data_IF_880535646849
#
_entry.id   IF_880535646849
#
_cell.length_a   1.000
_cell.length_b   1.000
_cell.length_c   1.000
_cell.angle_alpha   90.00
_cell.angle_beta   90.00
_cell.angle_gamma   90.00
#
_symmetry.space_group_name_H-M   'P 1'
#
loop_
_entity.id
_entity.type
_entity.pdbx_description
1 polymer ?
#
# COMPACT_ATOMS: atom_id res chain seq x y z
N UNK A 1 42.71 23.18 -23.89
CA UNK A 1 41.69 22.49 -23.62
C UNK A 1 40.80 21.84 -24.58
N UNK A 2 40.56 21.98 -26.14
CA UNK A 2 40.21 21.33 -27.09
C UNK A 2 40.98 20.12 -27.80
N UNK A 3 42.42 20.64 -27.15
CA UNK A 3 43.34 19.58 -27.72
C UNK A 3 43.38 18.33 -26.65
N UNK A 4 43.30 18.72 -25.18
CA UNK A 4 43.01 17.20 -24.17
C UNK A 4 41.66 16.92 -24.31
N UNK A 5 40.53 17.51 -24.76
CA UNK A 5 39.58 16.62 -24.84
C UNK A 5 39.42 15.47 -25.62
N UNK A 6 39.99 15.84 -26.81
CA UNK A 6 40.51 14.63 -28.08
C UNK A 6 41.28 13.54 -27.45
N UNK A 7 42.05 13.63 -26.48
CA UNK A 7 42.60 12.54 -26.12
C UNK A 7 41.64 11.21 -25.77
N UNK A 8 42.30 10.32 -26.22
CA UNK A 8 41.48 8.93 -25.67
C UNK A 8 40.95 8.53 -24.27
N UNK A 9 42.46 9.26 -23.22
CA UNK A 9 41.68 9.64 -21.50
C UNK A 9 40.38 10.13 -21.07
N UNK A 10 40.15 11.48 -21.77
CA UNK A 10 39.69 12.73 -21.40
C UNK A 10 38.09 12.19 -22.05
N UNK A 11 38.55 11.34 -23.75
CA UNK A 11 37.09 11.11 -24.32
C UNK A 11 36.50 10.07 -23.10
N UNK A 12 36.87 8.77 -23.05
CA UNK A 12 36.93 7.58 -22.31
C UNK A 12 36.28 8.37 -20.62
N UNK A 13 36.83 9.28 -19.83
CA UNK A 13 36.33 10.19 -18.77
C UNK A 13 35.14 11.24 -19.16
N UNK A 14 35.42 11.59 -20.11
CA UNK A 14 34.05 12.55 -20.14
C UNK A 14 32.90 11.38 -20.43
N UNK A 15 32.85 10.60 -21.18
CA UNK A 15 31.82 9.79 -21.39
C UNK A 15 31.29 8.88 -20.26
N UNK A 16 32.24 8.84 -19.58
CA UNK A 16 31.87 7.92 -18.00
C UNK A 16 30.96 8.88 -17.19
N UNK A 17 31.33 10.11 -16.93
CA UNK A 17 30.70 11.48 -16.82
C UNK A 17 28.79 11.86 -16.94
N UNK A 18 29.20 11.65 -18.48
CA UNK A 18 28.29 11.61 -19.02
C UNK A 18 27.10 10.73 -18.52
N UNK A 19 27.65 9.09 -19.16
CA UNK A 19 26.75 8.37 -18.76
C UNK A 19 26.28 8.08 -17.18
N UNK A 20 26.93 8.87 -16.11
CA UNK A 20 26.80 8.99 -14.76
C UNK A 20 25.58 9.79 -14.72
N UNK A 21 26.36 11.20 -15.42
CA UNK A 21 24.85 11.98 -15.35
C UNK A 21 23.45 12.01 -15.99
N UNK A 22 23.57 10.69 -16.95
CA UNK A 22 22.24 10.43 -17.59
C UNK A 22 21.45 9.66 -16.79
N UNK A 23 22.53 8.48 -15.79
CA UNK A 23 21.65 7.75 -15.17
C UNK A 23 21.44 8.28 -13.91
N UNK A 24 21.93 9.68 -13.64
CA UNK A 24 21.31 10.37 -11.99
C UNK A 24 19.95 11.11 -12.85
N UNK A 25 20.25 11.52 -13.53
CA UNK A 25 18.90 11.92 -14.16
C UNK A 25 17.65 10.93 -14.67
N UNK A 26 17.78 9.76 -14.90
CA UNK A 26 16.82 8.76 -15.02
C UNK A 26 16.24 8.14 -13.79
N UNK A 27 17.26 8.39 -12.56
CA UNK A 27 16.87 7.88 -11.23
C UNK A 27 16.46 8.92 -10.60
N UNK A 28 16.31 10.16 -10.61
CA UNK A 28 15.34 11.55 -10.03
C UNK A 28 14.32 11.58 -10.72
N UNK A 29 14.02 11.66 -12.19
CA UNK A 29 12.61 11.33 -12.57
C UNK A 29 12.27 10.29 -12.18
N UNK A 30 12.38 8.66 -12.06
CA UNK A 30 11.91 7.48 -11.56
C UNK A 30 11.32 7.86 -10.12
N UNK A 31 12.14 8.67 -9.74
CA UNK A 31 11.46 9.04 -7.89
C UNK A 31 10.88 10.07 -8.18
N UNK A 32 10.49 10.67 -8.67
CA UNK A 32 9.36 11.57 -9.14
C UNK A 32 8.25 11.23 -9.59
N UNK A 33 8.26 10.22 -10.44
CA UNK A 33 7.15 9.98 -10.87
C UNK A 33 6.43 8.48 -9.97
N UNK A 34 7.56 8.43 -9.07
CA UNK A 34 6.82 7.68 -7.81
C UNK A 34 6.44 8.45 -7.10
N UNK A 35 6.55 9.68 -6.51
CA UNK A 35 6.40 10.25 -5.52
C UNK A 35 5.01 11.18 -6.04
N UNK A 36 4.67 11.08 -7.35
CA UNK A 36 3.21 11.58 -7.79
C UNK A 36 2.19 10.74 -7.72
N UNK A 37 2.73 8.81 -7.87
CA UNK A 37 1.76 8.14 -7.81
C UNK A 37 1.28 8.33 -6.48
N UNK A 38 2.18 8.32 -5.49
CA UNK A 38 2.29 8.72 -3.94
C UNK A 38 1.37 9.73 -4.06
N UNK A 39 1.64 11.03 -4.19
CA UNK A 39 0.64 12.06 -3.66
C UNK A 39 -0.78 11.88 -4.37
N UNK A 40 -1.12 11.09 -5.51
CA UNK A 40 -2.04 10.76 -6.04
C UNK A 40 -3.21 9.95 -5.47
N UNK A 41 -2.55 9.20 -4.82
CA UNK A 41 -3.49 8.13 -3.52
C UNK A 41 -3.64 8.71 -2.27
N UNK A 42 -2.57 9.90 -2.24
CA UNK A 42 -2.68 10.70 -0.78
C UNK A 42 -4.13 11.40 -0.74
N UNK A 43 -4.22 11.90 -2.46
CA UNK A 43 -4.96 13.23 -2.18
C UNK A 43 -6.52 12.11 -2.41
N UNK A 44 -6.59 10.95 -3.34
CA UNK A 44 -7.54 10.17 -3.33
C UNK A 44 -8.11 9.79 -2.03
N UNK A 45 -7.50 9.76 -0.96
CA UNK A 45 -7.54 9.71 0.31
C UNK A 45 -8.19 10.90 1.12
N UNK A 46 -7.73 11.75 1.11
CA UNK A 46 -7.87 12.64 1.76
C UNK A 46 -9.30 13.62 1.12
N UNK A 47 -9.63 13.47 -0.08
CA UNK A 47 -10.89 14.42 -0.81
C UNK A 47 -11.72 12.85 -1.17
N UNK A 48 -11.79 11.96 -0.15
CA UNK A 48 -12.55 10.66 -0.58
C UNK A 48 -14.03 11.28 -0.05
N UNK A 49 -14.68 11.14 -1.02
CA UNK A 49 -16.54 11.35 -0.88
C UNK A 49 -16.69 10.56 0.39
N UNK A 50 -17.71 11.32 0.85
CA UNK A 50 -18.61 10.32 2.51
C UNK A 50 -20.17 10.09 1.83
N UNK A 51 -20.52 9.12 1.89
CA UNK A 51 -21.51 8.48 1.53
C UNK A 51 -22.52 8.07 2.99
N UNK A 52 -23.62 8.06 2.66
CA UNK A 52 -24.35 7.85 4.27
C UNK A 52 -25.62 6.93 3.77
N UNK A 53 -25.39 5.61 4.40
CA UNK A 53 -26.64 4.71 4.48
C UNK A 53 -26.39 4.71 2.88
N UNK A 54 -25.30 3.33 2.86
CA UNK A 54 -25.41 3.09 1.74
C UNK A 54 -25.36 1.19 2.03
N UNK A 55 -26.41 0.87 1.67
CA UNK A 55 -26.61 -1.10 1.29
C UNK A 55 -25.74 -1.86 0.32
N UNK A 56 -24.97 -1.01 -0.74
CA UNK A 56 -24.04 -1.86 -1.30
C UNK A 56 -22.89 -1.08 -1.64
N UNK A 57 -21.49 -1.18 -1.74
CA UNK A 57 -20.17 -0.90 -1.76
C UNK A 57 -19.72 -1.56 -3.58
N UNK A 58 -20.78 -1.92 -4.08
CA UNK A 58 -20.65 -2.06 -5.42
C UNK A 58 -19.98 -0.95 -6.07
N UNK A 59 -19.09 -1.04 -7.27
CA UNK A 59 -18.52 0.46 -8.27
C UNK A 59 -17.80 1.40 -7.93
N UNK A 60 -18.18 1.86 -5.85
CA UNK A 60 -17.60 2.23 -5.78
C UNK A 60 -16.32 2.88 -5.46
N UNK A 61 -15.91 4.06 -5.70
CA UNK A 61 -14.21 4.55 -5.33
C UNK A 61 -13.52 3.71 -4.18
N UNK A 62 -11.91 3.57 -4.49
CA UNK A 62 -11.60 3.17 -3.70
C UNK A 62 -11.41 4.19 -2.39
N UNK A 63 -10.92 4.04 -0.95
CA UNK A 63 -11.03 5.03 -0.33
C UNK A 63 -12.47 5.80 -0.08
N UNK A 64 -13.34 5.92 -0.78
CA UNK A 64 -14.77 6.55 -0.65
C UNK A 64 -15.32 6.09 0.75
N UNK A 65 -15.40 6.93 1.64
CA UNK A 65 -16.15 6.49 3.08
C UNK A 65 -17.67 6.60 2.99
N UNK A 66 -17.78 5.30 3.65
CA UNK A 66 -19.44 4.54 3.85
C UNK A 66 -19.90 4.21 5.14
N UNK A 67 -21.18 4.58 5.53
CA UNK A 67 -21.72 4.14 6.17
C UNK A 67 -23.07 3.12 6.23
N UNK A 68 -23.01 1.81 6.69
CA UNK A 68 -23.13 0.93 6.31
C UNK A 68 -24.06 0.29 7.67
N UNK A 69 -25.66 -0.07 7.54
CA UNK A 69 -26.35 -0.94 8.46
C UNK A 69 -26.62 -2.36 8.30
N UNK A 70 -25.96 -3.02 9.19
CA UNK A 70 -26.13 -4.51 9.18
C UNK A 70 -25.87 -5.40 9.99
N UNK A 71 -25.67 -6.54 10.24
CA UNK A 71 -25.30 -7.54 11.11
C UNK A 71 -24.65 -8.49 10.67
N UNK A 72 -23.31 -8.59 11.66
CA UNK A 72 -22.24 -9.55 11.33
C UNK A 72 -22.58 -10.52 11.84
N UNK A 73 -22.25 -11.91 10.37
CA UNK A 73 -21.74 -12.84 10.51
C UNK A 73 -20.49 -13.62 11.21
N UNK A 74 -20.60 -13.93 12.49
CA UNK A 74 -19.40 -14.02 13.21
C UNK A 74 -18.79 -15.46 12.92
N UNK A 75 -19.60 -16.11 12.00
CA UNK A 75 -18.82 -17.73 11.83
C UNK A 75 -18.33 -17.61 11.31
N UNK A 76 -18.78 -16.95 9.87
CA UNK A 76 -17.76 -17.27 8.62
C UNK A 76 -16.58 -16.30 9.10
N UNK A 77 -15.74 -15.91 10.26
CA UNK A 77 -14.93 -14.35 10.27
C UNK A 77 -13.72 -15.55 9.48
N UNK A 78 -12.79 -14.18 8.82
CA UNK A 78 -11.71 -15.07 8.27
C UNK A 78 -10.74 -13.85 9.07
N UNK A 79 -9.03 -14.56 8.67
CA UNK A 79 -7.93 -14.52 9.26
C UNK A 79 -7.21 -14.03 8.03
N UNK A 80 -6.73 -12.79 7.83
CA UNK A 80 -5.72 -12.65 6.45
C UNK A 80 -3.93 -12.24 7.03
N UNK A 81 -3.52 -13.37 6.79
CA UNK A 81 -1.88 -13.43 7.40
C UNK A 81 -0.94 -12.22 6.47
N UNK A 82 -0.07 -12.23 7.39
CA UNK A 82 0.97 -11.39 6.79
C UNK A 82 0.59 -10.10 6.72
N UNK A 83 0.14 -9.43 7.67
CA UNK A 83 -0.23 -8.34 8.03
C UNK A 83 0.34 -7.69 9.07
N UNK A 84 1.66 -7.01 8.96
CA UNK A 84 2.55 -6.11 10.07
C UNK A 84 1.62 -4.94 10.68
N UNK A 85 1.56 -4.80 11.94
CA UNK A 85 1.31 -3.49 12.40
C UNK A 85 1.97 -2.99 13.26
N UNK A 86 2.35 -1.44 13.73
CA UNK A 86 3.79 -1.25 14.77
C UNK A 86 4.63 -2.42 14.91
N UNK A 87 5.21 -2.78 14.12
CA UNK A 87 6.20 -3.51 14.08
C UNK A 87 5.81 -5.07 14.43
N UNK A 88 5.07 -5.12 14.80
CA UNK A 88 4.97 -6.79 15.24
C UNK A 88 3.69 -7.56 13.76
N UNK A 89 3.98 -8.56 13.90
CA UNK A 89 3.23 -9.80 12.65
C UNK A 89 1.93 -9.91 13.41
N UNK A 90 1.14 -9.89 12.34
CA UNK A 90 -0.35 -10.60 12.63
C UNK A 90 -1.32 -10.70 11.49
N UNK A 91 -2.79 -10.57 11.66
CA UNK A 91 -3.66 -11.36 10.72
C UNK A 91 -4.89 -9.54 10.53
N UNK A 92 -5.13 -9.38 9.95
CA UNK A 92 -6.42 -8.65 9.37
C UNK A 92 -7.52 -9.31 9.78
N UNK A 93 -8.72 -9.42 10.40
CA UNK A 93 -9.44 -10.04 11.00
C UNK A 93 -10.74 -9.38 10.06
N UNK A 94 -11.52 -10.16 9.13
CA UNK A 94 -12.39 -9.69 8.14
C UNK A 94 -13.98 -10.62 8.85
N UNK A 95 -14.81 -9.95 8.54
CA UNK A 95 -16.18 -10.64 8.87
C UNK A 95 -16.93 -10.15 8.07
N UNK A 96 -17.83 -11.08 7.10
CA UNK A 96 -18.94 -10.32 6.62
C UNK A 96 -20.42 -9.65 6.82
N UNK A 97 -20.96 -8.82 6.48
CA UNK A 97 -21.75 -7.80 7.18
C UNK A 97 -23.17 -8.25 6.10
N UNK A 98 -23.96 -8.75 6.88
CA UNK A 98 -25.45 -8.99 6.02
C UNK A 98 -26.50 -7.56 6.32
N UNK A 99 -26.53 -7.20 4.94
CA UNK A 99 -27.07 -5.56 5.00
C UNK A 99 -28.65 -5.50 5.21
N UNK A 100 -29.50 -4.68 5.44
CA UNK A 100 -30.94 -4.87 4.65
C UNK A 100 -31.31 -5.06 3.85
N UNK A 101 -30.59 -5.10 2.35
CA UNK A 101 -30.78 -5.27 1.17
C UNK A 101 -30.69 -6.85 0.81
N UNK A 102 -30.33 -7.40 1.75
CA UNK A 102 -30.14 -8.36 1.47
C UNK A 102 -28.65 -9.01 1.10
N UNK A 103 -27.62 -8.29 0.70
CA UNK A 103 -26.59 -8.11 0.13
C UNK A 103 -25.42 -8.04 1.13
N UNK A 104 -24.15 -9.09 1.29
CA UNK A 104 -23.01 -9.29 1.73
C UNK A 104 -22.20 -8.28 1.48
N UNK A 105 -21.16 -7.95 2.50
CA UNK A 105 -20.23 -7.36 2.84
C UNK A 105 -18.95 -7.20 3.55
N UNK A 106 -17.90 -7.69 2.64
CA UNK A 106 -16.75 -7.99 3.96
C UNK A 106 -16.27 -7.00 4.29
N UNK A 107 -16.08 -7.03 5.20
CA UNK A 107 -15.50 -5.73 6.37
C UNK A 107 -14.06 -6.40 7.50
N UNK A 108 -13.45 -5.30 7.26
CA UNK A 108 -12.13 -5.54 7.76
C UNK A 108 -12.20 -5.09 8.83
N UNK A 109 -12.62 -5.98 10.51
CA UNK A 109 -12.90 -5.43 11.54
C UNK A 109 -11.59 -4.61 11.75
N UNK A 110 -10.52 -4.92 12.18
CA UNK A 110 -9.59 -4.54 12.60
C UNK A 110 -8.18 -5.41 12.55
N UNK A 111 -7.27 -5.48 13.23
CA UNK A 111 -5.70 -6.58 13.26
C UNK A 111 -5.81 -7.40 14.79
N UNK A 112 -5.19 -8.37 14.26
CA UNK A 112 -4.94 -9.19 16.04
C UNK A 112 -3.51 -9.93 15.55
N UNK A 113 -2.27 -9.56 16.85
CA UNK A 113 -1.32 -10.03 16.69
C UNK A 113 -1.13 -11.29 16.48
N UNK A 114 -0.05 -12.87 15.90
CA UNK A 114 -0.04 -13.55 15.56
C UNK A 114 0.15 -14.74 16.88
N UNK A 115 -0.29 -15.49 17.07
CA UNK A 115 0.05 -16.86 17.91
C UNK A 115 1.58 -16.80 17.52
N UNK A 116 1.85 -17.19 19.34
CA UNK A 116 2.94 -17.37 19.92
C UNK A 116 3.41 -18.86 18.76
N UNK A 117 2.12 -19.71 18.78
CA UNK A 117 2.20 -20.97 17.92
C UNK A 117 1.92 -21.05 16.07
N UNK A 118 3.37 -20.92 15.76
CA UNK A 118 3.29 -20.73 13.59
C UNK A 118 2.05 -21.51 13.19
N UNK A 119 1.70 -22.77 14.29
CA UNK A 119 0.50 -23.25 13.15
C UNK A 119 -0.73 -23.20 13.60
N UNK A 120 -1.31 -22.25 14.47
CA UNK A 120 -2.24 -22.09 15.19
C UNK A 120 -2.91 -20.73 14.99
N UNK A 121 -3.86 -20.36 14.99
CA UNK A 121 -4.53 -19.18 14.41
C UNK A 121 -4.76 -18.49 15.89
N UNK A 122 -4.61 -17.54 15.98
CA UNK A 122 -4.60 -16.32 16.70
C UNK A 122 -6.50 -16.15 17.51
N UNK A 123 -6.70 -16.62 18.56
CA UNK A 123 -7.52 -15.61 19.62
C UNK A 123 -8.36 -14.29 18.85
N UNK A 124 -9.91 -14.76 17.97
CA UNK A 124 -10.16 -13.52 17.55
C UNK A 124 -11.39 -12.66 18.51
N UNK A 125 -11.68 -11.34 18.59
CA UNK A 125 -12.45 -10.72 19.66
C UNK A 125 -13.86 -11.37 18.86
N UNK A 126 -14.91 -11.66 19.52
CA UNK A 126 -16.46 -11.75 18.76
C UNK A 126 -16.56 -10.10 18.14
N UNK A 127 -17.51 -9.92 16.97
CA UNK A 127 -17.82 -9.09 16.55
C UNK A 127 -18.88 -8.55 17.45
N UNK A 128 -20.25 -7.37 17.76
CA UNK A 128 -20.62 -6.61 18.49
C UNK A 128 -22.23 -7.39 17.45
N UNK A 129 -22.97 -7.96 18.80
CA UNK A 129 -24.26 -9.25 18.34
C UNK A 129 -25.03 -8.23 17.93
N UNK A 130 -26.00 -8.22 17.19
CA UNK A 130 -27.14 -7.59 16.22
C UNK A 130 -27.27 -6.50 15.65
N UNK A 131 -27.58 -5.60 15.36
CA UNK A 131 -27.80 -4.49 14.58
C UNK A 131 -26.07 -3.58 14.70
N UNK A 132 -25.40 -3.08 13.65
CA UNK A 132 -24.52 -2.42 14.02
C UNK A 132 -24.41 -1.29 12.79
N UNK A 133 -23.97 -0.14 12.85
CA UNK A 133 -23.68 0.52 12.08
C UNK A 133 -22.15 0.49 11.99
N UNK A 134 -21.23 0.07 10.69
CA UNK A 134 -20.21 0.43 10.15
C UNK A 134 -19.99 1.81 9.52
N UNK A 135 -19.59 2.22 9.61
CA UNK A 135 -18.10 3.44 9.38
C UNK A 135 -16.45 3.29 8.54
N UNK A 136 -16.59 3.51 7.52
CA UNK A 136 -15.04 2.52 6.75
C UNK A 136 -15.43 2.80 5.48
N UNK A 137 -14.43 3.31 5.18
CA UNK A 137 -13.43 3.30 3.64
C UNK A 137 -13.33 1.88 2.72
N UNK A 138 -14.40 2.13 1.53
CA UNK A 138 -14.01 1.40 0.55
C UNK A 138 -12.82 0.72 0.25
N UNK A 139 -12.61 -0.64 0.19
CA UNK A 139 -10.91 -1.13 -0.36
C UNK A 139 -11.11 -1.70 -1.65
N UNK A 140 -10.50 -2.49 -2.74
CA UNK A 140 -10.54 -3.35 -3.20
C UNK A 140 -9.62 -4.49 -2.65
N UNK A 141 -10.41 -5.90 -3.50
CA UNK A 141 -10.05 -7.01 -2.99
C UNK A 141 -8.02 -7.00 -3.94
N UNK A 142 -7.81 -8.10 -3.34
CA UNK A 142 -6.55 -8.21 -3.71
C UNK A 142 -6.07 -9.88 -5.17
N UNK A 143 -5.40 -9.23 -5.80
CA UNK A 143 -5.41 -10.69 -6.45
C UNK A 143 -4.93 -11.99 -5.86
N UNK A 144 -5.45 -13.01 -6.08
CA UNK A 144 -5.70 -14.25 -5.68
C UNK A 144 -4.22 -14.81 -5.44
N UNK A 145 -3.75 -15.35 -4.78
CA UNK A 145 -2.57 -16.30 -4.82
C UNK A 145 -2.72 -17.77 -5.43
N UNK A 146 -1.95 -17.85 -6.26
CA UNK A 146 -2.03 -19.76 -6.60
C UNK A 146 -1.41 -20.49 -6.01
N UNK A 147 -2.25 -21.32 -5.69
CA UNK A 147 -1.98 -22.92 -4.89
C UNK A 147 -1.30 -22.30 -3.32
N UNK A 148 -1.43 -21.72 -2.08
CA UNK A 148 -1.60 -21.68 -0.98
C UNK A 148 -1.44 -23.00 -0.19
N UNK A 149 -1.43 -23.87 -0.03
CA UNK A 149 -1.80 -24.70 1.09
C UNK A 149 -1.41 -25.09 2.66
N UNK A 150 -1.83 -25.83 3.33
CA UNK A 150 -1.49 -25.72 4.67
C UNK A 150 -1.78 -24.91 5.63
N UNK A 151 -2.47 -23.92 4.77
CA UNK A 151 -2.80 -22.69 6.09
C UNK A 151 -3.94 -23.57 7.39
N UNK A 152 -4.47 -23.53 8.23
CA UNK A 152 -5.33 -23.54 9.25
C UNK A 152 -6.65 -22.80 8.96
N UNK A 153 -7.49 -23.55 9.80
CA UNK A 153 -8.68 -22.92 9.58
C UNK A 153 -9.14 -21.70 9.41
N UNK A 154 -9.94 -21.07 8.54
CA UNK A 154 -10.55 -19.45 8.78
C UNK A 154 -9.09 -18.76 8.23
N UNK A 155 -7.80 -19.25 8.32
CA UNK A 155 -6.93 -18.31 7.02
C UNK A 155 -6.84 -18.23 5.87
N UNK A 156 -6.67 -17.33 5.58
CA UNK A 156 -6.35 -17.11 4.09
C UNK A 156 -5.63 -16.22 3.56
N UNK A 157 -4.55 -16.61 2.56
CA UNK A 157 -3.49 -15.87 2.18
C UNK A 157 -3.72 -14.44 1.07
N UNK A 158 -5.24 -13.95 0.55
CA UNK A 158 -4.81 -12.87 0.37
C UNK A 158 -6.28 -12.61 0.35
N UNK A 159 -6.99 -11.05 0.58
CA UNK A 159 -7.89 -10.64 0.71
C UNK A 159 -8.88 -10.55 -0.85
N UNK A 160 -8.82 -12.08 -1.50
CA UNK A 160 -9.53 -12.26 -2.56
C UNK A 160 -10.76 -12.29 -2.96
N UNK A 161 -11.59 -12.27 -3.40
CA UNK A 161 -13.54 -12.60 -3.52
C UNK A 161 -13.02 -14.16 -3.47
N UNK A 162 -11.99 -14.60 -4.45
CA UNK A 162 -11.72 -15.84 -4.71
C UNK A 162 -11.77 -16.74 -3.11
N UNK A 163 -10.89 -16.58 -2.34
CA UNK A 163 -10.76 -17.13 -1.06
C UNK A 163 -11.76 -16.78 0.28
N UNK A 164 -12.80 -15.67 -0.07
CA UNK A 164 -13.79 -15.19 0.65
C UNK A 164 -14.61 -16.25 0.73
N UNK A 165 -15.32 -16.14 -0.66
CA UNK A 165 -17.00 -16.97 -1.40
C UNK A 165 -16.47 -18.50 -1.18
N UNK A 166 -15.90 -19.00 -0.38
CA UNK A 166 -15.30 -20.63 -0.28
C UNK A 166 -16.74 -21.45 0.07
N UNK A 167 -17.59 -20.49 1.10
CA UNK A 167 -18.80 -21.41 1.15
C UNK A 167 -20.42 -20.68 0.41
N UNK A 168 -20.60 -21.70 -0.14
CA UNK A 168 -21.75 -21.06 -0.38
C UNK A 168 -23.03 -20.33 -0.28
N UNK A 169 -22.62 -19.17 -0.27
CA UNK A 169 -23.76 -18.19 0.60
C UNK A 169 -24.68 -17.85 -0.10
N UNK A 170 -25.62 -17.75 -0.20
CA UNK A 170 -27.36 -17.37 -1.17
C UNK A 170 -26.99 -15.78 -1.02
N UNK A 171 -26.60 -14.76 -0.35
CA UNK A 171 -26.67 -13.63 -0.89
C UNK A 171 -25.29 -13.47 -2.00
N UNK A 172 -25.90 -12.47 -2.47
CA UNK A 172 -25.08 -11.31 -3.43
C UNK A 172 -23.91 -10.38 -2.58
N UNK A 173 -22.64 -11.09 -2.97
CA UNK A 173 -21.59 -10.58 -2.23
C UNK A 173 -21.52 -9.41 -2.90
N UNK A 174 -20.86 -8.35 -2.40
CA UNK A 174 -20.68 -7.16 -2.88
C UNK A 174 -18.73 -7.16 -3.72
N UNK A 175 -18.45 -6.72 -5.01
CA UNK A 175 -17.09 -6.83 -5.33
C UNK A 175 -16.13 -5.97 -4.52
N UNK A 176 -16.46 -5.64 -3.59
CA UNK A 176 -15.65 -4.55 -2.89
C UNK A 176 -15.67 -4.75 -1.49
N UNK A 177 -14.49 -4.48 -0.71
CA UNK A 177 -14.71 -4.40 1.06
C UNK A 177 -14.57 -2.94 1.52
N UNK A 178 -14.64 -3.38 3.10
CA UNK A 178 -15.00 -2.15 3.59
C UNK A 178 -14.18 -2.01 4.69
N UNK A 179 -12.81 -1.24 4.88
CA UNK A 179 -11.99 -1.12 6.07
C UNK A 179 -13.00 -0.01 7.48
N UNK A 180 -13.01 -1.06 8.65
CA UNK A 180 -13.55 0.02 9.69
C UNK A 180 -12.84 1.02 10.11
N UNK A 181 -13.37 2.05 9.69
CA UNK A 181 -12.74 3.05 11.32
C UNK A 181 -13.60 3.35 12.20
N UNK A 182 -15.06 3.01 12.54
CA UNK A 182 -15.61 2.74 13.41
C UNK A 182 -16.86 1.85 13.53
N UNK A 183 -17.39 2.07 14.53
CA UNK A 183 -19.03 1.06 14.97
C UNK A 183 -19.77 1.74 15.70
N UNK A 184 -20.96 1.15 15.57
CA UNK A 184 -21.78 1.34 17.13
C UNK A 184 -22.94 0.08 16.93
N UNK A 185 -22.90 -0.92 17.63
CA UNK A 185 -22.33 -0.46 18.50
C UNK A 185 -20.34 0.01 18.44
N UNK A 186 -19.53 0.12 19.10
CA UNK A 186 -18.14 0.03 19.39
C UNK A 186 -17.72 -1.64 19.13
N UNK A 187 -16.79 -1.80 18.06
CA UNK A 187 -15.94 -2.81 18.60
C UNK A 187 -15.22 -3.01 19.91
N UNK A 188 -15.09 -3.78 20.49
CA UNK A 188 -14.10 -3.82 21.82
C UNK A 188 -13.26 -5.05 21.75
N UNK A 189 -11.73 -4.62 22.13
CA UNK A 189 -10.96 -5.65 22.26
C UNK A 189 -10.19 -5.62 20.79
N UNK A 190 -9.67 -5.56 19.47
CA UNK A 190 -10.22 -5.22 18.26
C UNK A 190 -8.64 -4.42 17.61
N UNK A 191 -7.85 -4.42 17.54
CA UNK A 191 -7.11 -2.81 16.68
C UNK A 191 -7.61 -2.69 15.80
N UNK A 192 -8.14 -1.80 15.38
CA UNK A 192 -8.11 -0.88 13.95
C UNK A 192 -7.54 -0.69 12.99
N UNK A 193 -7.07 -0.82 12.26
CA UNK A 193 -5.85 -0.95 10.99
C UNK A 193 -6.33 0.78 10.69
N UNK A 194 -5.26 1.09 10.65
CA UNK A 194 -5.05 2.81 10.44
C UNK A 194 -5.47 2.09 8.63
N UNK A 195 -6.12 3.37 8.15
CA UNK A 195 -6.05 3.88 6.39
C UNK A 195 -4.60 3.94 6.01
N UNK A 196 -3.46 3.77 4.93
CA UNK A 196 -2.41 3.83 4.30
C UNK A 196 -2.12 5.34 4.57
N UNK A 197 -1.05 5.52 5.06
CA UNK A 197 -0.17 6.79 5.10
C UNK A 197 0.61 6.81 3.98
N UNK A 198 0.38 7.79 2.91
CA UNK A 198 0.80 7.77 1.68
C UNK A 198 2.00 9.08 1.70
N UNK A 199 3.27 9.11 2.17
CA UNK A 199 4.53 9.96 2.16
C UNK A 199 5.32 9.47 1.17
N UNK A 200 5.25 10.80 0.36
CA UNK A 200 5.61 10.93 -1.11
C UNK A 200 7.19 11.80 -0.57
N UNK A 201 7.22 12.35 0.70
CA UNK A 201 8.65 13.13 0.70
C UNK A 201 9.66 12.14 0.66
N UNK A 202 9.70 10.87 1.34
CA UNK A 202 11.06 10.35 0.74
C UNK A 202 11.93 9.93 -0.64
N UNK A 203 10.71 9.98 -1.58
CA UNK A 203 10.76 9.61 -3.16
C UNK A 203 11.84 11.12 -3.54
N UNK A 204 10.79 12.66 -2.88
CA UNK A 204 11.35 13.81 -3.50
C UNK A 204 12.49 13.85 -3.21
N UNK A 205 12.65 13.28 -1.82
CA UNK A 205 14.48 13.78 -1.06
C UNK A 205 15.18 13.02 -1.71
N UNK A 206 15.16 11.70 -2.88
CA UNK A 206 15.96 11.13 -3.36
C UNK A 206 16.18 11.57 -4.58
N UNK A 207 15.21 12.06 -4.92
CA UNK A 207 15.10 12.70 -6.39
C UNK A 207 15.67 13.88 -6.37
N UNK A 208 15.96 14.66 -5.16
CA UNK A 208 16.59 15.99 -5.01
C UNK A 208 18.22 15.53 -5.15
N UNK A 209 18.41 14.23 -4.19
CA UNK A 209 19.88 13.60 -4.10
C UNK A 209 20.41 13.45 -5.92
N UNK A 210 20.03 12.75 -6.18
CA UNK A 210 20.47 12.35 -7.53
C UNK A 210 20.20 13.68 -8.11
N UNK A 211 19.63 14.57 -8.27
CA UNK A 211 20.01 16.30 -9.15
C UNK A 211 21.22 16.29 -8.42
N UNK A 212 21.33 16.30 -7.17
CA UNK A 212 22.60 17.12 -6.85
C UNK A 212 24.26 15.97 -6.92
N UNK A 213 23.89 14.88 -7.27
CA UNK A 213 25.03 13.89 -7.53
C UNK A 213 25.28 13.89 -8.85
N UNK A 214 24.49 14.49 -10.02
CA UNK A 214 24.82 15.37 -11.30
C UNK A 214 25.38 16.52 -11.93
N UNK A 215 24.91 17.50 -10.45
CA UNK A 215 25.46 18.43 -10.23
C UNK A 215 27.60 18.46 -9.87
N UNK A 216 27.35 17.64 -9.02
CA UNK A 216 28.90 17.62 -8.04
C UNK A 216 29.81 16.97 -9.61
N UNK A 217 29.03 15.79 -9.99
CA UNK A 217 29.78 14.79 -11.27
C UNK A 217 30.21 15.71 -12.25
N UNK A 218 29.64 17.04 -12.87
CA UNK A 218 29.87 18.27 -13.62
C UNK A 218 30.66 19.27 -13.52
N UNK A 219 30.03 19.58 -11.91
CA UNK A 219 31.40 20.34 -11.90
C UNK A 219 32.78 19.75 -11.38
N UNK A 220 33.08 18.69 -10.69
CA UNK A 220 34.05 17.51 -10.59
C UNK A 220 35.08 17.40 -12.09
N UNK A 221 34.05 17.03 -12.56
CA UNK A 221 34.70 16.94 -14.36
C UNK A 221 35.31 18.34 -14.83
N UNK A 222 34.70 19.61 -14.63
CA UNK A 222 34.94 21.26 -15.04
C UNK A 222 36.01 21.45 -14.14
N UNK A 223 36.09 20.89 -12.76
CA UNK A 223 37.47 21.17 -12.15
C UNK A 223 38.50 20.80 -12.83
N UNK A 224 38.41 19.27 -12.95
CA UNK A 224 39.50 18.23 -13.25
C UNK A 224 40.51 18.49 -14.60
N UNK A 225 39.45 19.44 -15.73
CA UNK A 225 39.20 19.50 -16.57
C UNK A 225 40.25 21.22 -16.30
N UNK A 226 39.96 21.60 -15.72
CA UNK A 226 40.99 23.44 -16.01
C UNK A 226 41.89 23.04 -15.19
N UNK A 227 42.11 22.49 -14.19
CA UNK A 227 43.22 22.02 -13.84
C UNK A 227 44.04 21.08 -14.78
N UNK A 228 43.97 19.87 -15.20
CA UNK A 228 44.49 19.72 -16.53
C UNK A 228 45.10 20.41 -17.67
N UNK A 229 44.09 21.29 -18.15
CA UNK A 229 44.67 22.75 -18.83
C UNK A 229 45.40 23.44 -18.43
N UNK A 230 46.01 23.42 -17.13
CA UNK A 230 46.37 24.51 -16.74
C UNK A 230 47.79 24.19 -16.02
N UNK A 231 48.33 23.00 -15.81
CA UNK A 231 49.19 21.89 -15.76
C UNK A 231 50.15 22.03 -17.44
N UNK A 232 51.43 22.75 -17.18
CA UNK A 232 52.39 22.44 -18.68
C UNK A 232 52.63 21.12 -18.54
N UNK A 233 52.49 21.04 -19.49
CA UNK A 233 53.53 19.41 -20.33
C UNK A 233 54.60 19.20 -20.25
N UNK A 234 55.21 18.70 -18.93
CA UNK A 234 56.56 18.75 -19.03
C UNK A 234 57.18 17.46 -19.93
#
# INVERSE_FOLDING_TARGET
VFALLKSRRWVGFTALVMVSIIGFGLLSRWQWDRADEQRTERLAISQAQVLEAVDSVNNLQEFTRVQISGTFDAQDTKLIRQRPLDGGNGYWVMTPLDTKSGSQIWVIRGWVGASTIATQAPDVPQPPAGPVVVSGAVRNFEQPLPDVFGLPAGVIAKMSLAELNTKGTNNPVDNRVVQLISSTPAASEILIVPLPEVDEGQNISYAVQWILFALVAMVGWFIFLKREAETPNE
#
